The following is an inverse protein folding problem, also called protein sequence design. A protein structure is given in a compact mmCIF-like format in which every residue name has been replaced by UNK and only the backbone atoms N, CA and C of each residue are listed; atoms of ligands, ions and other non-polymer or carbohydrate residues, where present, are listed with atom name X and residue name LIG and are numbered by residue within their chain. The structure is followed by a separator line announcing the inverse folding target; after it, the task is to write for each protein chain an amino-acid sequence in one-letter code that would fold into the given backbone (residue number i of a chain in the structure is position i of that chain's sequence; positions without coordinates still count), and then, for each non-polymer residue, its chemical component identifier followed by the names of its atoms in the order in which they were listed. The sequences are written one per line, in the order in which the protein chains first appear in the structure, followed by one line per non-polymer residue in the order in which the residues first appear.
data_IF_815909637011
#
_entry.id   IF_815909637011
#
_cell.length_a   1.000
_cell.length_b   1.000
_cell.length_c   1.000
_cell.angle_alpha   90.00
_cell.angle_beta   90.00
_cell.angle_gamma   90.00
#
_symmetry.space_group_name_H-M   'P 1'
#
loop_
_entity.id
_entity.type
_entity.pdbx_description
1 polymer ?
#
# COMPACT_ATOMS: atom_id res chain seq x y z
N UNK A 1 14.04 -46.42 34.28
CA UNK A 1 14.32 -45.47 33.03
C UNK A 1 13.35 -44.92 32.45
N UNK A 2 12.92 -43.88 32.32
CA UNK A 2 13.45 -42.85 33.06
C UNK A 2 13.67 -41.91 32.37
N UNK A 3 12.55 -40.66 32.55
CA UNK A 3 12.81 -39.44 31.80
C UNK A 3 12.72 -39.27 30.12
N UNK A 4 12.10 -38.18 29.73
CA UNK A 4 11.65 -36.58 29.99
C UNK A 4 10.48 -36.14 28.98
N UNK A 5 9.29 -35.85 29.66
CA UNK A 5 8.20 -35.12 29.56
C UNK A 5 8.74 -33.75 29.18
N UNK A 6 9.24 -33.18 27.62
CA UNK A 6 9.67 -31.42 27.67
C UNK A 6 8.12 -31.11 28.06
N UNK A 7 8.08 -30.48 30.09
CA UNK A 7 6.94 -29.19 29.65
C UNK A 7 7.89 -28.20 29.51
N UNK A 8 7.50 -27.47 28.62
CA UNK A 8 7.41 -26.02 28.39
C UNK A 8 6.43 -25.10 28.67
N UNK A 9 6.83 -24.73 29.84
CA UNK A 9 5.52 -23.56 30.55
C UNK A 9 5.65 -22.64 29.74
N UNK A 10 4.03 -22.26 29.09
CA UNK A 10 3.64 -21.26 28.12
C UNK A 10 3.18 -20.41 29.48
N UNK A 11 4.17 -19.31 29.84
CA UNK A 11 3.70 -18.18 30.38
C UNK A 11 1.79 -17.94 30.21
N UNK A 12 1.15 -17.76 31.21
CA UNK A 12 0.31 -16.91 30.94
C UNK A 12 -0.11 -15.50 30.57
N UNK A 13 -0.03 -15.42 29.56
CA UNK A 13 0.08 -13.66 29.19
C UNK A 13 -1.18 -13.22 30.08
N UNK A 14 -0.89 -12.48 30.72
CA UNK A 14 -1.86 -11.72 31.67
C UNK A 14 -3.39 -11.12 30.42
N UNK A 15 -4.35 -11.01 31.24
CA UNK A 15 -5.43 -10.69 30.26
C UNK A 15 -5.20 -9.48 29.89
N UNK A 16 -5.25 -8.86 28.43
CA UNK A 16 -5.51 -7.85 28.16
C UNK A 16 -6.97 -7.58 27.78
N UNK A 17 -7.50 -6.58 28.65
CA UNK A 17 -8.78 -6.38 29.28
C UNK A 17 -9.32 -5.49 27.88
N UNK A 18 -10.51 -6.78 27.79
CA UNK A 18 -11.50 -6.68 26.60
C UNK A 18 -11.12 -5.13 25.49
N UNK A 19 -10.57 -5.84 24.35
CA UNK A 19 -11.04 -5.04 22.80
C UNK A 19 -12.46 -5.38 22.58
N UNK A 20 -13.16 -4.34 22.40
CA UNK A 20 -15.06 -4.55 22.12
C UNK A 20 -15.11 -5.04 21.08
N UNK A 21 -15.14 -6.23 21.18
CA UNK A 21 -15.85 -7.15 20.03
C UNK A 21 -16.56 -6.03 18.83
N UNK A 22 -16.31 -5.62 17.83
CA UNK A 22 -16.89 -4.88 16.67
C UNK A 22 -18.27 -5.51 16.91
N UNK A 23 -19.58 -4.73 16.98
CA UNK A 23 -20.65 -4.78 17.19
C UNK A 23 -20.98 -5.17 15.73
N UNK A 24 -21.55 -6.98 15.27
CA UNK A 24 -22.01 -6.88 14.07
C UNK A 24 -22.27 -6.22 12.76
N UNK A 25 -21.20 -5.65 12.48
CA UNK A 25 -20.94 -5.55 10.99
C UNK A 25 -21.28 -6.00 10.04
N UNK A 26 -22.16 -5.04 9.11
CA UNK A 26 -23.47 -5.65 8.35
C UNK A 26 -22.41 -5.88 7.35
N UNK A 27 -21.76 -7.22 6.67
CA UNK A 27 -21.09 -7.51 5.46
C UNK A 27 -22.08 -7.91 4.59
N UNK A 28 -22.03 -7.65 3.16
CA UNK A 28 -22.44 -8.01 2.13
C UNK A 28 -21.58 -8.61 1.55
N UNK A 29 -22.02 -9.76 0.15
CA UNK A 29 -21.51 -10.64 -0.66
C UNK A 29 -21.68 -10.26 -1.66
N UNK A 30 -20.47 -9.87 -2.81
CA UNK A 30 -20.82 -9.37 -4.07
C UNK A 30 -20.28 -10.28 -4.95
N UNK A 31 -20.50 -11.46 -5.48
CA UNK A 31 -19.85 -12.62 -6.17
C UNK A 31 -19.42 -13.37 -5.36
N UNK A 32 -18.03 -13.46 -5.44
CA UNK A 32 -16.91 -14.56 -4.52
C UNK A 32 -16.63 -13.68 -3.26
N UNK A 33 -16.72 -12.31 -3.49
CA UNK A 33 -16.03 -11.63 -2.66
C UNK A 33 -17.20 -10.92 -1.30
N UNK A 34 -16.62 -11.06 -0.41
CA UNK A 34 -17.06 -10.49 1.53
C UNK A 34 -16.47 -9.56 1.53
N UNK A 35 -17.01 -8.46 1.35
CA UNK A 35 -17.06 -7.10 1.98
C UNK A 35 -17.65 -7.09 3.58
N UNK A 36 -16.90 -6.22 4.54
CA UNK A 36 -17.32 -6.05 5.75
C UNK A 36 -17.38 -4.58 5.48
N UNK A 37 -18.66 -4.06 5.83
CA UNK A 37 -18.93 -3.10 6.33
C UNK A 37 -17.98 -2.34 7.47
N UNK A 38 -17.32 -1.09 7.13
CA UNK A 38 -16.50 -0.73 8.47
C UNK A 38 -17.25 0.64 8.91
N UNK A 39 -17.81 0.14 10.46
CA UNK A 39 -18.82 1.51 10.61
C UNK A 39 -17.50 2.86 10.85
N UNK A 40 -18.15 4.06 9.97
CA UNK A 40 -17.43 4.99 10.30
C UNK A 40 -17.60 5.38 11.74
N UNK A 41 -16.33 5.43 12.82
CA UNK A 41 -16.84 6.23 13.75
C UNK A 41 -16.88 7.46 14.19
N UNK A 42 -18.39 7.52 15.65
CA UNK A 42 -19.31 8.37 15.59
C UNK A 42 -17.74 9.83 16.51
N UNK A 43 -16.53 10.00 16.31
CA UNK A 43 -15.49 10.57 16.96
C UNK A 43 -16.53 12.06 17.12
N UNK A 44 -16.19 11.89 18.62
CA UNK A 44 -16.29 14.45 18.48
C UNK A 44 -15.41 15.21 17.98
N UNK A 45 -16.13 16.15 17.21
CA UNK A 45 -15.49 17.02 16.52
C UNK A 45 -14.34 17.29 16.76
N UNK A 46 -13.66 17.39 18.42
CA UNK A 46 -12.75 18.02 18.51
C UNK A 46 -11.73 16.54 18.19
N UNK A 47 -12.25 15.44 18.50
CA UNK A 47 -11.28 14.68 18.33
C UNK A 47 -10.65 14.24 16.73
N UNK A 48 -11.64 14.83 15.72
CA UNK A 48 -11.87 14.80 14.36
C UNK A 48 -10.45 15.71 14.38
N UNK A 49 -10.96 16.74 14.41
CA UNK A 49 -9.88 18.15 14.39
C UNK A 49 -8.50 17.68 14.91
N UNK A 50 -8.53 17.14 16.12
CA UNK A 50 -6.92 16.43 16.75
C UNK A 50 -6.27 15.66 15.58
N UNK A 51 -7.20 14.79 15.06
CA UNK A 51 -6.31 13.42 14.34
C UNK A 51 -5.92 14.13 12.68
N UNK A 52 -6.62 14.98 12.32
CA UNK A 52 -6.55 16.03 10.53
C UNK A 52 -4.99 16.41 11.58
N UNK A 53 -5.19 17.76 12.36
CA UNK A 53 -3.79 18.17 12.84
C UNK A 53 -2.69 17.38 13.27
N UNK A 54 -2.72 16.07 13.58
CA UNK A 54 -1.50 15.33 13.86
C UNK A 54 -0.97 14.62 12.26
N UNK A 55 -2.20 15.07 11.03
CA UNK A 55 -1.72 14.42 10.17
C UNK A 55 -1.43 15.41 9.17
N UNK A 56 -1.78 16.64 9.40
CA UNK A 56 -1.60 18.12 8.59
C UNK A 56 0.05 18.33 8.03
N UNK A 57 0.42 18.44 8.81
CA UNK A 57 2.11 18.74 9.07
C UNK A 57 3.30 18.00 7.96
N UNK A 58 3.00 16.49 8.08
CA UNK A 58 3.60 15.50 7.02
C UNK A 58 2.57 14.82 6.15
N UNK A 59 1.31 15.06 5.78
CA UNK A 59 0.51 14.96 4.34
C UNK A 59 1.32 16.03 3.81
N UNK A 60 1.32 17.19 4.00
CA UNK A 60 2.24 18.37 3.54
C UNK A 60 3.58 17.72 3.11
N UNK A 61 4.52 17.46 4.11
CA UNK A 61 5.91 16.85 3.99
C UNK A 61 5.76 16.14 2.21
N UNK A 62 5.02 14.97 2.62
CA UNK A 62 4.63 14.03 1.86
C UNK A 62 4.32 14.52 0.26
N UNK A 63 3.90 15.24 0.23
CA UNK A 63 2.91 16.17 -1.38
C UNK A 63 4.11 17.01 -1.84
N UNK A 64 4.90 17.41 -1.05
CA UNK A 64 6.00 17.98 -1.06
C UNK A 64 7.08 17.49 -1.50
N UNK A 65 7.56 15.94 -1.25
CA UNK A 65 8.56 15.48 -1.38
C UNK A 65 8.04 14.68 -2.79
N UNK A 66 6.65 14.38 -3.05
CA UNK A 66 6.07 13.48 -3.89
C UNK A 66 6.64 14.47 -5.67
N UNK A 67 6.15 15.94 -5.66
CA UNK A 67 6.53 16.63 -6.20
C UNK A 67 8.26 16.92 -6.52
N UNK A 68 8.66 17.03 -5.66
CA UNK A 68 10.63 16.83 -5.33
C UNK A 68 10.60 15.45 -6.40
N UNK A 69 10.14 14.63 -6.28
CA UNK A 69 10.27 12.82 -6.65
C UNK A 69 9.97 12.94 -8.70
N UNK A 70 9.16 13.65 -8.89
CA UNK A 70 8.01 13.71 -9.72
C UNK A 70 9.43 14.50 -10.74
N UNK A 71 9.55 15.66 -10.44
CA UNK A 71 10.61 16.33 -11.05
C UNK A 71 11.70 15.48 -11.97
N UNK A 72 12.75 14.26 -10.68
CA UNK A 72 13.48 13.24 -10.69
C UNK A 72 13.24 12.56 -11.89
N UNK A 73 11.85 12.14 -11.65
CA UNK A 73 10.98 11.02 -12.46
C UNK A 73 11.42 11.24 -13.91
N UNK A 74 10.46 12.95 -13.87
CA UNK A 74 10.90 13.28 -15.33
C UNK A 74 12.17 13.24 -16.14
N UNK A 75 13.04 13.63 -15.37
CA UNK A 75 14.37 13.18 -16.05
C UNK A 75 15.23 11.74 -16.00
N UNK A 76 14.70 11.01 -15.75
CA UNK A 76 14.84 9.55 -15.12
C UNK A 76 14.26 8.39 -16.35
N UNK A 77 13.23 9.30 -16.50
CA UNK A 77 12.54 7.75 -17.81
C UNK A 77 12.82 7.86 -18.79
N UNK A 78 13.02 8.76 -19.38
CA UNK A 78 13.78 8.41 -21.12
C UNK A 78 14.91 8.06 -20.71
N UNK A 79 15.98 8.25 -19.81
CA UNK A 79 17.01 7.76 -19.84
C UNK A 79 17.07 5.92 -18.98
N UNK A 80 15.73 5.68 -18.40
CA UNK A 80 15.71 4.28 -18.27
C UNK A 80 15.22 3.58 -19.41
N UNK A 81 14.23 4.39 -20.76
CA UNK A 81 13.87 3.86 -21.73
C UNK A 81 14.95 4.07 -22.76
N UNK A 82 15.90 4.38 -22.16
CA UNK A 82 17.22 4.69 -23.43
C UNK A 82 18.03 3.13 -23.10
N UNK A 83 18.00 2.94 -21.36
CA UNK A 83 18.81 1.41 -21.03
C UNK A 83 18.08 0.49 -21.66
N UNK A 84 16.72 0.44 -21.39
CA UNK A 84 16.01 -0.73 -21.78
C UNK A 84 16.11 -0.81 -23.40
N UNK A 85 16.36 0.07 -24.15
CA UNK A 85 16.48 -0.22 -25.70
C UNK A 85 18.11 -0.53 -25.71
N UNK A 86 19.09 -0.21 -25.25
CA UNK A 86 20.18 -0.59 -25.34
C UNK A 86 20.59 -2.09 -24.79
N UNK A 87 19.65 -2.59 -23.85
CA UNK A 87 19.89 -4.37 -23.87
C UNK A 87 20.05 -4.88 -22.47
N UNK A 88 19.99 -3.16 -21.75
CA UNK A 88 20.26 -3.52 -20.08
C UNK A 88 18.94 -4.01 -19.21
N UNK A 89 19.25 -5.40 -18.40
CA UNK A 89 18.17 -6.34 -17.94
C UNK A 89 17.51 -5.25 -16.83
N UNK A 90 16.21 -5.41 -17.17
CA UNK A 90 15.11 -4.64 -16.06
C UNK A 90 15.66 -5.25 -14.44
N UNK A 91 16.30 -6.27 -14.22
CA UNK A 91 16.69 -6.43 -12.76
C UNK A 91 17.55 -5.32 -12.43
N UNK A 92 18.58 -4.84 -13.27
CA UNK A 92 19.82 -4.04 -12.87
C UNK A 92 18.84 -2.91 -13.00
N UNK A 93 18.52 -2.00 -14.03
CA UNK A 93 17.90 -1.11 -13.87
C UNK A 93 16.58 -0.30 -12.51
N UNK A 94 16.15 -2.04 -12.34
CA UNK A 94 15.44 -1.53 -10.75
C UNK A 94 16.27 -1.42 -9.76
N UNK A 95 17.31 -2.52 -9.50
CA UNK A 95 18.42 -2.28 -8.74
C UNK A 95 19.09 -0.65 -8.46
N UNK A 96 19.03 -0.29 -9.36
CA UNK A 96 19.80 1.31 -9.96
C UNK A 96 18.81 2.31 -9.52
N UNK A 97 17.41 2.22 -9.51
CA UNK A 97 16.68 3.34 -9.77
C UNK A 97 15.64 3.06 -8.84
N UNK A 98 15.35 1.91 -8.01
CA UNK A 98 14.23 1.96 -7.07
C UNK A 98 12.86 1.20 -7.96
N UNK A 99 13.20 1.24 -9.03
CA UNK A 99 11.63 1.46 -9.59
C UNK A 99 11.61 -0.72 -9.75
N UNK A 100 10.20 -0.79 -9.34
CA UNK A 100 9.63 -2.46 -9.86
C UNK A 100 10.01 -2.56 -11.62
N UNK A 101 10.40 -4.24 -11.35
CA UNK A 101 10.10 -4.47 -12.75
C UNK A 101 8.94 -4.27 -13.43
N UNK A 102 7.98 -4.22 -13.61
CA UNK A 102 6.45 -3.60 -13.96
C UNK A 102 6.22 -2.17 -14.06
N UNK A 103 6.70 -1.91 -13.38
CA UNK A 103 6.60 -0.38 -13.45
C UNK A 103 7.71 0.33 -14.78
N UNK A 104 8.70 -0.07 -14.73
CA UNK A 104 9.81 -0.38 -16.23
C UNK A 104 9.21 -0.47 -16.97
N UNK A 105 8.43 -1.77 -16.79
CA UNK A 105 8.07 -2.99 -18.23
C UNK A 105 6.68 -1.74 -19.05
N UNK A 106 6.09 -1.15 -18.04
CA UNK A 106 4.71 -0.49 -18.55
C UNK A 106 5.18 0.78 -18.73
N UNK A 107 6.09 1.05 -18.84
CA UNK A 107 6.84 2.42 -19.46
C UNK A 107 7.32 2.18 -21.30
N UNK A 108 8.12 0.96 -21.28
CA UNK A 108 8.69 0.74 -22.58
C UNK A 108 7.10 0.06 -23.60
N UNK A 109 6.02 -0.08 -23.18
CA UNK A 109 4.94 -0.88 -23.71
C UNK A 109 4.07 1.12 -24.52
N UNK A 110 3.89 0.58 -25.45
CA UNK A 110 2.94 1.86 -26.02
C UNK A 110 1.93 1.90 -25.28
N UNK A 111 1.79 3.03 -24.58
CA UNK A 111 0.31 3.28 -24.56
C UNK A 111 -1.32 2.81 -25.36
N UNK A 112 -1.00 1.81 -25.50
CA UNK A 112 -2.31 1.82 -26.20
C UNK A 112 -3.46 2.62 -25.32
N UNK A 113 -3.90 3.87 -26.65
CA UNK A 113 -4.74 4.71 -25.91
C UNK A 113 -5.61 4.02 -25.83
N UNK A 114 -6.67 4.17 -24.64
CA UNK A 114 -7.66 3.77 -24.11
C UNK A 114 -8.77 3.22 -25.62
N UNK A 115 -9.06 1.92 -25.34
CA UNK A 115 -10.06 1.68 -25.87
C UNK A 115 -11.91 2.21 -26.36
N UNK A 116 -11.60 4.02 -26.53
CA UNK A 116 -13.27 4.57 -26.42
C UNK A 116 -14.35 3.46 -26.84
N UNK A 117 -14.95 2.88 -25.93
CA UNK A 117 -15.85 2.04 -26.34
C UNK A 117 -17.07 3.23 -26.64
N UNK A 118 -16.74 3.25 -28.28
CA UNK A 118 -18.25 4.24 -28.73
C UNK A 118 -18.95 3.44 -28.53
N UNK A 119 -19.83 3.16 -27.74
CA UNK A 119 -21.71 2.97 -27.90
C UNK A 119 -22.02 3.52 -28.96
N UNK A 120 -22.75 2.85 -29.98
CA UNK A 120 -23.47 3.27 -31.14
C UNK A 120 -24.97 2.15 -30.77
#
# INVERSE_FOLDING_TARGET
MGKRQRRRDRQETPETTGTPAPEAGHSFTAGRYRYEVIPTPDLPEQERAAAVSRIAGFGAERLRLLKELEQVDEALRPRVLHAVAAGVPYRRIAELTGYSRSAISRWGQPTNGGHEVTAT
#
